data_IF_957292831923
#
_entry.id   IF_957292831923
#
_cell.length_a   1.000
_cell.length_b   1.000
_cell.length_c   1.000
_cell.angle_alpha   90.00
_cell.angle_beta   90.00
_cell.angle_gamma   90.00
#
_symmetry.space_group_name_H-M   'P 1'
#
loop_
_entity.id
_entity.type
_entity.pdbx_description
1 polymer ?
#
# COMPACT_ATOMS: atom_id res chain seq x y z
N UNK A 1 -8.88 17.35 -3.72
CA UNK A 1 -9.98 16.61 -4.12
C UNK A 1 -10.91 15.54 -3.10
N UNK A 2 -10.42 14.60 -2.61
CA UNK A 2 -11.10 13.80 -2.04
C UNK A 2 -11.91 14.47 -0.98
N UNK A 3 -11.51 15.23 0.09
CA UNK A 3 -12.28 16.20 0.65
C UNK A 3 -13.20 17.22 0.79
N UNK A 4 -13.19 17.61 -0.53
CA UNK A 4 -14.44 18.44 -0.81
C UNK A 4 -15.42 17.36 -1.76
N UNK A 5 -15.31 15.94 -1.58
CA UNK A 5 -16.38 15.06 -2.07
C UNK A 5 -16.55 14.04 -0.91
N UNK A 6 -16.27 14.33 -0.29
CA UNK A 6 -16.38 13.35 1.05
C UNK A 6 -18.33 13.69 1.79
N UNK A 7 -18.58 12.27 2.58
CA UNK A 7 -20.36 12.37 1.93
C UNK A 7 -21.13 12.33 0.52
N UNK A 8 -20.50 12.54 -0.49
CA UNK A 8 -20.85 12.79 -1.77
C UNK A 8 -20.56 11.10 -2.62
N UNK A 9 -21.15 10.07 -2.70
CA UNK A 9 -20.87 9.04 -3.21
C UNK A 9 -20.84 9.03 -4.78
N UNK A 10 -21.45 9.57 -5.31
CA UNK A 10 -21.35 9.95 -6.54
C UNK A 10 -19.83 10.70 -7.16
N UNK A 11 -19.64 11.86 -6.52
CA UNK A 11 -18.71 12.06 -6.42
C UNK A 11 -17.17 11.67 -6.40
N UNK A 12 -17.63 10.93 -5.29
CA UNK A 12 -16.13 10.11 -5.02
C UNK A 12 -15.84 8.71 -6.15
N UNK A 13 -17.18 8.24 -6.58
CA UNK A 13 -16.81 6.87 -7.75
C UNK A 13 -16.07 7.64 -9.23
N UNK A 14 -16.86 9.39 -8.99
CA UNK A 14 -16.20 9.97 -10.18
C UNK A 14 -15.09 9.76 -10.34
N UNK A 15 -14.21 10.59 -9.17
CA UNK A 15 -12.83 10.43 -8.47
C UNK A 15 -12.18 9.70 -8.68
N UNK A 16 -12.56 8.38 -8.66
CA UNK A 16 -12.27 6.97 -8.58
C UNK A 16 -11.67 6.43 -10.34
N UNK A 17 -13.38 6.74 -11.23
CA UNK A 17 -12.71 6.51 -12.51
C UNK A 17 -12.17 7.37 -13.41
N UNK A 18 -12.31 8.55 -12.27
CA UNK A 18 -11.01 9.75 -13.59
C UNK A 18 -9.62 9.21 -13.14
N UNK A 19 -9.04 8.87 -12.11
CA UNK A 19 -8.16 8.45 -11.64
C UNK A 19 -7.76 7.06 -12.65
N UNK A 20 -8.47 6.30 -12.62
CA UNK A 20 -8.40 4.88 -13.39
C UNK A 20 -8.06 5.22 -14.88
N UNK A 21 -8.58 6.51 -15.96
CA UNK A 21 -8.72 7.09 -16.48
C UNK A 21 -7.29 7.75 -16.90
N UNK A 22 -7.30 8.43 -15.69
CA UNK A 22 -5.17 9.45 -15.97
C UNK A 22 -4.66 8.86 -15.74
N UNK A 23 -4.75 7.67 -14.91
CA UNK A 23 -3.33 6.91 -14.34
C UNK A 23 -3.10 5.83 -14.80
N UNK A 24 -4.11 5.37 -15.48
CA UNK A 24 -3.55 3.86 -16.37
C UNK A 24 -2.60 4.30 -17.28
N UNK A 25 -1.82 3.40 -17.54
CA UNK A 25 -0.50 3.59 -18.37
C UNK A 25 -0.81 2.89 -20.17
N UNK A 26 0.17 3.27 -21.06
CA UNK A 26 -0.06 3.04 -22.39
C UNK A 26 -0.61 1.76 -22.25
N UNK A 27 0.33 1.07 -21.39
CA UNK A 27 0.08 -0.74 -21.44
C UNK A 27 -1.26 -1.05 -20.72
N UNK A 28 -1.75 -0.55 -20.64
CA UNK A 28 -3.31 -0.66 -19.94
C UNK A 28 -3.07 -0.61 -18.49
N UNK A 29 -1.79 -0.82 -17.78
CA UNK A 29 -1.75 -1.20 -16.03
C UNK A 29 -1.95 0.32 -15.38
N UNK A 30 -2.91 0.11 -14.64
CA UNK A 30 -3.16 0.93 -13.28
C UNK A 30 -2.72 0.62 -11.94
N UNK A 31 -2.36 0.68 -11.27
CA UNK A 31 -1.88 0.70 -9.57
C UNK A 31 -2.39 1.29 -8.82
N UNK A 32 -2.78 1.06 -7.38
CA UNK A 32 -2.97 1.85 -6.41
C UNK A 32 -2.91 1.16 -5.45
N UNK A 33 -1.82 1.84 -4.62
CA UNK A 33 -1.63 1.42 -3.03
C UNK A 33 -3.10 1.72 -1.77
N UNK A 34 -3.79 0.57 -1.22
CA UNK A 34 -4.61 0.39 -0.02
C UNK A 34 -4.06 -0.20 1.44
N UNK A 35 -4.35 0.64 1.85
CA UNK A 35 -4.48 -0.30 3.29
C UNK A 35 -5.65 -0.63 3.97
N UNK A 36 -5.60 -2.04 4.57
CA UNK A 36 -7.16 -2.88 5.16
C UNK A 36 -7.71 -1.42 6.45
N UNK A 37 -7.36 -0.49 7.05
CA UNK A 37 -7.54 -0.06 7.55
C UNK A 37 -8.40 1.24 6.73
N UNK A 38 -8.05 1.74 5.96
CA UNK A 38 -8.60 2.14 4.82
C UNK A 38 -9.98 1.79 4.45
N UNK A 39 -9.99 0.44 3.84
CA UNK A 39 -10.98 -0.10 4.15
C UNK A 39 -12.46 -0.17 4.48
N UNK A 40 -11.64 -0.95 6.01
CA UNK A 40 -12.44 -0.56 7.04
C UNK A 40 -13.20 0.17 7.40
N UNK A 41 -12.73 1.59 7.22
CA UNK A 41 -13.17 2.57 7.51
C UNK A 41 -13.98 2.99 6.97
N UNK A 42 -14.25 2.91 5.45
CA UNK A 42 -15.24 3.28 4.32
C UNK A 42 -16.45 2.61 4.18
N UNK A 43 -16.18 0.78 4.62
CA UNK A 43 -17.18 -0.05 5.12
C UNK A 43 -18.18 0.71 6.40
N UNK A 44 -17.53 1.09 6.87
CA UNK A 44 -18.14 1.78 8.27
C UNK A 44 -18.44 3.07 7.83
N UNK A 45 -18.33 3.66 7.49
CA UNK A 45 -19.03 5.15 6.89
C UNK A 45 -20.13 4.79 6.03
N UNK A 46 -19.74 4.07 4.66
CA UNK A 46 -20.60 4.10 3.45
C UNK A 46 -20.01 2.58 2.87
N UNK A 47 -20.95 1.74 3.16
CA UNK A 47 -21.06 0.50 2.27
C UNK A 47 -20.99 0.53 1.23
N UNK A 48 -22.29 1.19 0.87
CA UNK A 48 -22.31 0.76 -0.77
C UNK A 48 -21.52 1.72 -1.88
N UNK A 49 -20.24 3.00 -0.63
CA UNK A 49 -19.33 3.39 -1.82
C UNK A 49 -17.94 2.49 -1.86
N UNK A 50 -18.12 1.24 -0.51
CA UNK A 50 -16.63 0.46 -0.95
C UNK A 50 -16.86 -0.30 -1.91
N UNK A 51 -18.43 -1.04 -1.84
CA UNK A 51 -19.00 -1.74 -3.23
C UNK A 51 -18.26 -1.22 -4.23
N UNK A 52 -18.88 -0.04 -4.96
CA UNK A 52 -18.35 0.41 -5.76
C UNK A 52 -17.62 1.02 -6.17
N UNK A 53 -16.45 0.96 -5.10
CA UNK A 53 -14.76 1.50 -5.70
C UNK A 53 -14.39 -0.17 -5.88
N UNK A 54 -14.95 -1.17 -5.29
CA UNK A 54 -14.26 -2.36 -5.78
C UNK A 54 -14.72 -2.80 -6.49
N UNK A 55 -15.45 -2.32 -7.07
CA UNK A 55 -16.51 -2.92 -8.38
C UNK A 55 -15.81 -2.12 -9.20
N UNK A 56 -15.23 -1.19 -9.54
CA UNK A 56 -14.18 -0.17 -10.24
C UNK A 56 -12.84 -0.73 -9.89
N UNK A 57 -12.23 -0.85 -8.96
CA UNK A 57 -10.92 -1.75 -8.86
C UNK A 57 -10.52 -3.14 -9.65
N UNK A 58 -11.83 -3.80 -9.24
CA UNK A 58 -11.38 -5.26 -9.38
C UNK A 58 -12.88 -5.38 -10.22
N UNK A 59 -12.85 -5.09 -11.59
CA UNK A 59 -13.83 -5.52 -12.60
C UNK A 59 -13.78 -6.79 -13.27
N UNK A 60 -14.42 -7.51 -13.18
CA UNK A 60 -15.40 -8.77 -13.44
C UNK A 60 -14.84 -9.16 -14.89
N UNK A 61 -14.52 -8.30 -16.03
CA UNK A 61 -13.99 -8.36 -17.23
C UNK A 61 -12.97 -8.15 -17.39
N UNK A 62 -11.74 -7.55 -16.00
CA UNK A 62 -10.52 -7.41 -16.52
C UNK A 62 -9.83 -8.19 -15.44
N UNK A 63 -8.61 -8.21 -15.75
CA UNK A 63 -7.98 -9.29 -14.55
C UNK A 63 -7.48 -8.17 -13.34
N UNK A 64 -7.80 -8.47 -12.12
CA UNK A 64 -7.05 -7.83 -11.38
C UNK A 64 -5.85 -8.42 -10.74
N UNK A 65 -4.62 -8.09 -10.03
CA UNK A 65 -3.79 -8.33 -9.63
C UNK A 65 -3.77 -8.02 -8.23
N UNK A 66 -3.51 -8.26 -7.29
CA UNK A 66 -3.17 -7.98 -5.50
C UNK A 66 -1.67 -8.63 -5.67
N UNK A 67 -1.13 -7.42 -5.10
CA UNK A 67 0.58 -7.88 -4.94
C UNK A 67 0.08 -7.03 -3.35
N UNK A 68 0.62 -8.03 -2.04
CA UNK A 68 0.63 -7.56 -0.96
C UNK A 68 2.66 -8.00 -0.30
N UNK A 69 2.60 -6.57 0.21
CA UNK A 69 3.51 -6.56 0.93
C UNK A 69 3.95 -6.96 2.20
N UNK A 70 4.73 -7.59 3.13
CA UNK A 70 4.69 -7.59 3.64
C UNK A 70 6.25 -7.20 4.61
N UNK A 71 6.34 -7.45 5.64
CA UNK A 71 7.73 -7.47 6.23
C UNK A 71 7.90 -8.16 7.01
N UNK A 72 9.65 -9.22 7.05
CA UNK A 72 9.88 -10.18 7.85
C UNK A 72 10.19 -10.39 9.09
N UNK A 73 10.02 -8.87 9.64
CA UNK A 73 10.28 -8.80 11.43
C UNK A 73 8.87 -7.96 11.55
N UNK A 74 7.72 -8.87 12.23
CA UNK A 74 6.77 -7.90 12.91
C UNK A 74 6.72 -7.19 13.97
N UNK A 75 8.52 -7.37 14.69
CA UNK A 75 8.51 -6.48 15.84
C UNK A 75 9.23 -5.22 15.16
N UNK A 76 9.81 -5.05 14.39
CA UNK A 76 10.80 -4.16 13.87
C UNK A 76 9.33 -2.98 12.96
N UNK A 77 8.90 -3.92 12.66
CA UNK A 77 7.33 -3.63 11.80
C UNK A 77 6.72 -2.04 12.90
N UNK A 78 6.32 -3.19 13.75
CA UNK A 78 5.55 -2.27 15.22
C UNK A 78 6.53 -1.24 15.14
N UNK A 79 7.84 -1.26 15.79
CA UNK A 79 8.69 -0.50 16.35
C UNK A 79 8.56 1.11 15.43
N UNK A 80 8.48 0.63 14.17
CA UNK A 80 8.59 1.55 12.85
C UNK A 80 7.25 2.14 12.77
N UNK A 81 6.43 1.84 13.12
CA UNK A 81 5.00 2.19 12.86
C UNK A 81 4.72 3.05 14.41
N UNK A 82 4.69 2.67 15.70
CA UNK A 82 4.72 3.20 16.68
C UNK A 82 5.77 4.72 16.82
N UNK A 83 6.88 4.83 16.40
CA UNK A 83 7.34 5.61 16.07
C UNK A 83 7.09 6.93 14.89
N UNK A 84 6.26 6.29 13.91
CA UNK A 84 5.75 6.72 12.88
C UNK A 84 4.59 7.66 13.17
N UNK A 85 3.75 6.58 14.02
CA UNK A 85 2.74 7.14 14.69
C UNK A 85 3.00 8.62 16.00
N UNK A 86 4.14 8.34 16.59
CA UNK A 86 4.09 9.35 17.71
C UNK A 86 4.72 10.56 17.24
N UNK A 87 5.81 10.45 16.30
CA UNK A 87 6.26 11.61 15.67
C UNK A 87 5.74 12.15 14.61
N UNK A 88 4.30 11.44 13.86
CA UNK A 88 3.69 12.36 12.92
C UNK A 88 4.67 12.28 11.61
N UNK A 89 5.69 11.81 11.76
CA UNK A 89 6.53 11.71 10.61
C UNK A 89 6.54 10.29 9.82
N UNK A 90 6.17 10.00 8.89
CA UNK A 90 5.65 8.54 8.13
C UNK A 90 6.49 8.53 7.04
N UNK A 91 7.80 9.49 6.37
CA UNK A 91 8.37 9.49 5.24
C UNK A 91 9.53 10.25 5.84
N UNK A 92 10.78 10.06 5.31
CA UNK A 92 11.92 10.38 5.73
C UNK A 92 12.19 11.75 5.26
N UNK A 93 11.51 11.94 3.93
CA UNK A 93 11.47 13.11 3.19
C UNK A 93 10.86 14.66 4.65
N UNK A 94 10.18 14.11 5.42
CA UNK A 94 9.52 14.54 6.35
C UNK A 94 10.17 14.86 7.74
N UNK A 95 11.08 14.03 8.17
CA UNK A 95 12.45 14.56 8.95
C UNK A 95 12.83 16.08 9.15
N UNK A 96 12.41 16.68 10.04
CA UNK A 96 13.88 17.83 9.51
C UNK A 96 14.80 17.74 10.24
N UNK A 97 15.73 18.23 9.76
CA UNK A 97 17.03 18.30 10.55
C UNK A 97 17.17 18.76 12.01
N UNK A 98 17.59 18.00 12.81
CA UNK A 98 17.41 17.97 13.96
C UNK A 98 15.77 17.79 14.99
N UNK A 99 15.10 16.98 14.39
CA UNK A 99 13.95 16.38 14.06
C UNK A 99 13.81 15.87 16.29
N UNK A 100 13.26 16.09 16.85
CA UNK A 100 13.01 15.50 18.54
C UNK A 100 13.01 13.88 18.15
N UNK A 101 13.85 13.12 18.79
CA UNK A 101 14.23 12.17 19.44
C UNK A 101 12.36 11.72 20.37
N UNK A 102 11.82 10.97 19.40
CA UNK A 102 11.04 10.30 20.15
C UNK A 102 10.94 9.38 21.26
N UNK A 103 10.84 9.62 22.36
CA UNK A 103 11.15 8.56 23.61
C UNK A 103 10.19 7.60 23.19
N UNK A 104 11.15 6.15 23.54
CA UNK A 104 10.97 4.75 23.46
C UNK A 104 9.97 4.60 24.30
N UNK A 105 8.47 4.01 23.96
CA UNK A 105 7.26 3.22 24.62
C UNK A 105 6.71 2.13 24.12
N UNK A 106 7.23 1.20 25.08
CA UNK A 106 6.69 -0.12 24.76
C UNK A 106 5.02 -0.66 24.88
N UNK A 107 3.95 0.44 25.90
CA UNK A 107 3.21 0.15 25.36
C UNK A 107 2.91 0.58 23.68
N UNK A 108 3.34 1.94 23.39
CA UNK A 108 2.90 2.02 21.87
C UNK A 108 3.49 1.29 20.98
N UNK A 109 4.11 0.12 20.95
CA UNK A 109 4.79 -0.63 20.35
C UNK A 109 3.78 -1.66 20.48
N UNK A 110 3.17 -2.09 21.49
CA UNK A 110 2.60 -3.01 21.86
C UNK A 110 1.05 -3.29 20.94
N UNK A 111 0.95 -1.77 21.41
CA UNK A 111 -0.39 -1.17 20.53
C UNK A 111 -0.14 -1.52 18.61
N UNK A 112 0.71 -0.61 18.54
CA UNK A 112 1.09 -1.24 17.24
C UNK A 112 1.09 -2.55 16.81
N UNK A 113 1.57 -3.15 17.41
CA UNK A 113 1.54 -5.16 17.03
C UNK A 113 0.45 -5.31 16.73
N UNK A 114 -0.66 -5.54 17.87
CA UNK A 114 -2.03 -5.37 17.82
C UNK A 114 -2.85 -4.95 16.77
N UNK A 115 -2.27 -3.80 16.15
CA UNK A 115 -2.88 -3.31 15.10
C UNK A 115 -2.51 -3.83 13.78
N UNK A 116 -1.35 -4.19 13.63
CA UNK A 116 -0.75 -4.53 12.51
C UNK A 116 -1.13 -5.84 12.31
N UNK A 117 -1.16 -6.35 13.70
CA UNK A 117 -1.95 -8.11 13.38
C UNK A 117 -3.08 -7.95 12.83
N UNK A 118 -3.93 -7.15 13.63
CA UNK A 118 -5.30 -7.29 12.61
C UNK A 118 -5.47 -6.24 11.71
N UNK A 119 -4.58 -5.97 10.66
CA UNK A 119 -4.19 -5.19 9.67
C UNK A 119 -4.30 -6.86 8.40
N UNK A 120 -2.82 -6.77 9.25
CA UNK A 120 -2.99 -8.49 8.80
C UNK A 120 -3.97 -9.73 9.04
N UNK A 121 -4.71 -9.99 9.56
CA UNK A 121 -5.91 -10.79 9.33
C UNK A 121 -7.44 -10.64 8.35
N UNK A 122 -7.41 -8.64 8.49
CA UNK A 122 -8.14 -8.28 7.84
C UNK A 122 -7.94 -8.77 6.37
N UNK A 123 -6.68 -8.24 6.04
CA UNK A 123 -6.12 -8.99 4.52
C UNK A 123 -6.82 -10.19 3.88
N UNK A 124 -6.31 -11.13 4.99
CA UNK A 124 -6.44 -12.38 5.19
C UNK A 124 -8.34 -12.82 4.66
N UNK A 125 -8.65 -12.64 5.89
CA UNK A 125 -10.26 -12.60 5.77
C UNK A 125 -10.96 -12.22 4.11
N UNK A 126 -10.04 -10.77 3.37
CA UNK A 126 -10.74 -10.56 2.26
C UNK A 126 -10.35 -11.19 1.64
N UNK A 127 -9.26 -11.56 1.11
CA UNK A 127 -8.47 -12.54 -0.01
C UNK A 127 -9.08 -13.93 -0.08
N UNK A 128 -9.44 -14.51 1.40
CA UNK A 128 -10.31 -15.74 1.47
C UNK A 128 -11.94 -15.31 0.61
N UNK A 129 -12.74 -14.32 1.01
CA UNK A 129 -13.43 -13.53 0.68
C UNK A 129 -14.11 -13.66 -0.78
N UNK A 130 -12.76 -13.07 -1.06
CA UNK A 130 -12.87 -12.59 -2.89
C UNK A 130 -12.21 -13.73 -3.08
N UNK A 131 -11.27 -15.17 -2.93
CA UNK A 131 -11.07 -15.99 -3.67
C UNK A 131 -9.39 -15.27 -4.17
N UNK A 132 -8.87 -14.35 -3.66
CA UNK A 132 -8.03 -13.65 -4.38
C UNK A 132 -6.44 -14.19 -3.96
N UNK A 133 -5.50 -14.87 -4.81
CA UNK A 133 -4.69 -15.29 -4.50
C UNK A 133 -3.33 -13.93 -5.16
N UNK A 134 -2.81 -13.79 -3.17
CA UNK A 134 -1.76 -12.21 -3.84
C UNK A 134 -0.40 -12.70 -4.33
N UNK A 135 0.21 -11.73 -5.11
CA UNK A 135 1.69 -12.12 -5.11
C UNK A 135 2.09 -11.54 -3.53
N UNK A 136 2.78 -12.39 -2.57
CA UNK A 136 3.00 -11.92 -1.46
C UNK A 136 4.96 -11.27 -1.83
N UNK A 137 5.12 -10.41 -1.41
CA UNK A 137 6.77 -9.73 -1.68
C UNK A 137 6.92 -9.47 -0.05
N UNK A 138 8.22 -9.62 0.57
CA UNK A 138 9.00 -9.39 1.66
C UNK A 138 9.96 -7.85 0.85
N UNK A 139 9.46 -6.40 2.07
CA UNK A 139 9.93 -5.42 2.07
C UNK A 139 11.30 -5.39 1.78
N UNK A 140 12.07 -6.15 2.58
CA UNK A 140 13.42 -6.35 3.15
C UNK A 140 14.39 -6.95 1.14
N UNK A 141 13.53 -8.05 0.87
CA UNK A 141 13.77 -8.44 -0.99
C UNK A 141 13.74 -7.54 -1.77
N UNK A 142 12.46 -6.72 -1.94
CA UNK A 142 12.19 -5.71 -2.66
C UNK A 142 13.41 -4.24 -2.23
N UNK A 143 13.91 -3.92 -1.41
CA UNK A 143 14.83 -3.20 -0.70
C UNK A 143 16.09 -4.11 -1.63
N UNK A 144 16.64 -5.14 -1.18
CA UNK A 144 17.95 -5.86 -1.26
C UNK A 144 17.89 -5.89 -3.11
N UNK A 145 16.76 -6.16 -3.60
CA UNK A 145 16.69 -6.78 -4.98
C UNK A 145 15.32 -6.15 -5.66
N UNK A 146 15.49 -4.78 -6.12
CA UNK A 146 14.34 -4.47 -6.34
C UNK A 146 14.32 -5.05 -8.16
N UNK A 147 15.45 -4.92 -8.85
CA UNK A 147 15.36 -5.56 -10.02
C UNK A 147 14.43 -6.82 -9.99
N UNK A 148 14.41 -7.78 -8.93
CA UNK A 148 13.65 -8.95 -9.36
C UNK A 148 12.57 -8.99 -8.39
N UNK A 149 12.39 -7.59 -7.54
CA UNK A 149 11.04 -7.75 -7.44
C UNK A 149 10.29 -7.35 -8.17
N UNK A 150 10.94 -6.38 -8.65
CA UNK A 150 9.72 -5.34 -10.49
C UNK A 150 9.53 -6.88 -11.76
N UNK A 151 11.13 -7.93 -11.66
CA UNK A 151 10.49 -8.79 -12.27
C UNK A 151 9.47 -9.89 -11.94
N UNK A 152 9.43 -10.39 -11.00
CA UNK A 152 8.26 -11.06 -10.57
C UNK A 152 6.88 -10.32 -10.81
N UNK A 153 6.94 -8.90 -9.88
CA UNK A 153 5.67 -8.22 -10.28
C UNK A 153 4.77 -8.36 -12.01
N UNK A 154 6.24 -8.18 -12.91
CA UNK A 154 5.65 -7.66 -14.06
C UNK A 154 5.20 -9.68 -14.67
N UNK A 155 5.95 -10.62 -14.41
CA UNK A 155 5.91 -11.83 -14.65
C UNK A 155 4.37 -12.15 -13.86
N UNK A 156 3.88 -11.75 -12.75
CA UNK A 156 2.69 -11.87 -12.61
C UNK A 156 1.56 -11.08 -12.99
N UNK A 157 1.75 -10.52 -13.35
CA UNK A 157 0.87 -9.17 -14.62
C UNK A 157 0.83 -9.27 -15.44
N UNK A 158 1.66 -10.92 -16.11
CA UNK A 158 2.00 -10.98 -17.59
C UNK A 158 2.19 -9.72 -18.67
N UNK A 159 2.76 -9.04 -17.90
CA UNK A 159 3.82 -7.74 -19.00
C UNK A 159 4.76 -7.73 -18.80
N UNK A 160 5.49 -7.37 -20.51
CA UNK A 160 6.86 -7.35 -20.51
C UNK A 160 7.63 -6.45 -19.66
N UNK A 161 8.48 -6.42 -19.47
CA UNK A 161 9.66 -5.31 -19.42
C UNK A 161 10.41 -4.90 -20.40
N UNK A 162 10.17 -3.62 -20.57
CA UNK A 162 11.15 -2.93 -21.65
C UNK A 162 12.78 -2.84 -20.52
N UNK A 163 13.75 -3.56 -20.99
CA UNK A 163 14.50 -3.69 -20.15
C UNK A 163 15.81 -2.70 -20.44
N UNK A 164 15.69 -1.51 -21.31
CA UNK A 164 16.30 -0.67 -21.49
C UNK A 164 15.72 0.67 -20.92
N UNK A 165 14.28 0.61 -20.24
CA UNK A 165 14.16 1.78 -19.27
C UNK A 165 14.81 0.75 -18.32
N UNK A 166 15.59 2.15 -17.88
CA UNK A 166 16.66 2.36 -16.49
C UNK A 166 15.62 2.56 -15.59
N UNK A 167 15.34 1.12 -14.52
CA UNK A 167 14.46 1.16 -13.47
C UNK A 167 14.95 2.62 -12.26
N UNK A 168 14.51 3.80 -12.66
CA UNK A 168 14.41 5.08 -11.93
C UNK A 168 13.91 4.65 -10.60
N UNK A 169 14.82 4.21 -10.08
CA UNK A 169 14.53 3.99 -8.40
C UNK A 169 14.09 4.86 -7.50
N UNK A 170 13.20 5.50 -7.19
CA UNK A 170 12.90 6.89 -6.45
C UNK A 170 13.92 7.14 -5.27
N UNK A 171 14.64 8.53 -4.95
CA UNK A 171 15.83 8.56 -4.01
C UNK A 171 15.02 8.02 -2.28
N UNK A 172 13.95 8.21 -2.66
CA UNK A 172 13.40 7.58 -1.28
C UNK A 172 13.31 6.19 -0.57
N UNK A 173 13.62 5.07 -2.37
CA UNK A 173 14.66 3.79 -1.59
C UNK A 173 15.79 3.57 -1.46
N UNK A 174 16.86 4.72 -2.20
CA UNK A 174 18.26 4.58 -2.36
C UNK A 174 18.74 4.90 -0.61
N UNK A 175 17.88 5.87 0.19
CA UNK A 175 17.93 6.22 1.36
C UNK A 175 17.78 4.37 2.19
N UNK A 176 17.29 4.12 2.49
CA UNK A 176 17.12 2.60 3.08
C UNK A 176 18.10 1.49 2.81
N UNK A 177 18.96 1.73 1.92
CA UNK A 177 20.23 1.06 1.42
C UNK A 177 21.39 1.67 2.43
N UNK A 178 21.27 2.34 2.84
CA UNK A 178 22.76 3.22 3.54
C UNK A 178 22.53 3.31 5.25
N UNK A 179 21.16 2.14 5.39
CA UNK A 179 21.23 1.90 7.21
C UNK A 179 20.84 0.75 7.55
N UNK A 180 21.30 -0.29 6.81
CA UNK A 180 22.01 -1.47 7.25
C UNK A 180 23.37 -2.03 7.64
#
# INVERSE_FOLDING_TARGET
>A
PYRSAHGVQERQVALWRSALQRRTSPNGVFGAKCFSAQLRDLQQANPALLIAVMAALLPTERRAFVVRLKRRDPVAHAISYARAALSGVWHKVQEAPGGSAVAFSAKAVDHARRLLDQQEADWDLLFDELRIEPLVLRLEVVIEATARAVEAVAAFLGVELDLDLQLRIPHALEVLHTLS
#
